data_IF_975963096364
#
_entry.id   IF_975963096364
#
_cell.length_a   1.000
_cell.length_b   1.000
_cell.length_c   1.000
_cell.angle_alpha   90.00
_cell.angle_beta   90.00
_cell.angle_gamma   90.00
#
_symmetry.space_group_name_H-M   'P 1'
#
loop_
_entity.id
_entity.type
_entity.pdbx_description
1 polymer ?
#
# COMPACT_ATOMS: atom_id res chain seq x y z
N UNK A 1 80.97 -26.45 -46.02
CA UNK A 1 81.47 -25.46 -44.84
C UNK A 1 80.94 -25.05 -43.98
N UNK A 2 81.10 -25.00 -42.66
CA UNK A 2 80.32 -24.90 -41.38
C UNK A 2 79.95 -23.20 -41.24
N UNK A 3 79.24 -23.13 -40.80
CA UNK A 3 78.67 -22.50 -39.65
C UNK A 3 78.59 -20.62 -39.61
N UNK A 4 77.78 -20.37 -38.63
CA UNK A 4 77.03 -20.22 -38.03
C UNK A 4 75.56 -19.43 -37.86
N UNK A 5 74.57 -19.38 -36.90
CA UNK A 5 73.68 -18.72 -36.73
C UNK A 5 73.61 -17.54 -35.65
N UNK A 6 72.72 -16.76 -35.38
CA UNK A 6 72.54 -15.26 -34.36
C UNK A 6 71.40 -14.78 -34.33
N UNK A 7 70.60 -14.14 -33.38
CA UNK A 7 69.33 -14.33 -33.12
C UNK A 7 68.11 -13.57 -33.31
N UNK A 8 66.79 -14.05 -32.66
CA UNK A 8 66.11 -13.31 -32.77
C UNK A 8 65.94 -12.19 -32.15
N UNK A 9 65.06 -11.14 -32.98
CA UNK A 9 65.07 -9.76 -32.26
C UNK A 9 63.29 -9.29 -32.81
N UNK A 10 62.83 -9.14 -31.59
CA UNK A 10 60.80 -8.94 -31.28
C UNK A 10 60.98 -7.44 -32.00
N UNK A 11 59.95 -7.60 -33.17
CA UNK A 11 58.98 -6.20 -33.37
C UNK A 11 58.01 -6.18 -32.83
N UNK A 12 57.86 -4.65 -32.12
CA UNK A 12 57.29 -3.57 -31.09
C UNK A 12 55.92 -3.67 -31.80
N UNK A 13 54.93 -3.87 -30.95
CA UNK A 13 53.07 -3.60 -31.46
C UNK A 13 53.43 -2.15 -31.58
N UNK A 14 52.86 -2.02 -32.72
CA UNK A 14 52.33 -0.07 -32.90
C UNK A 14 51.31 0.42 -32.06
N UNK A 15 51.12 1.37 -32.18
CA UNK A 15 50.20 2.39 -30.90
C UNK A 15 48.58 1.78 -31.13
N UNK A 16 47.38 1.85 -30.29
CA UNK A 16 46.19 1.64 -30.32
C UNK A 16 46.04 3.12 -30.31
N UNK A 17 44.98 2.96 -31.44
CA UNK A 17 44.44 4.40 -31.43
C UNK A 17 42.79 4.13 -30.91
N UNK A 18 42.86 5.33 -30.45
CA UNK A 18 41.15 5.43 -29.56
C UNK A 18 40.24 5.17 -30.81
N UNK A 19 39.81 3.93 -30.79
CA UNK A 19 37.68 3.22 -31.10
C UNK A 19 37.18 3.76 -29.81
N UNK A 20 36.44 5.62 -30.36
CA UNK A 20 35.39 5.57 -29.30
C UNK A 20 34.25 4.70 -30.24
N UNK A 21 33.96 4.06 -29.09
CA UNK A 21 32.91 2.49 -29.21
C UNK A 21 31.43 3.42 -29.12
N UNK A 22 31.07 4.54 -29.36
CA UNK A 22 29.97 4.97 -29.21
C UNK A 22 29.00 3.56 -29.00
N UNK A 23 28.18 2.82 -27.91
CA UNK A 23 27.27 1.87 -28.23
C UNK A 23 26.36 2.59 -28.36
N UNK A 24 25.49 1.77 -29.81
CA UNK A 24 24.53 2.18 -30.42
C UNK A 24 23.26 1.67 -29.56
N UNK A 25 22.64 1.84 -28.82
CA UNK A 25 21.49 1.39 -28.58
C UNK A 25 20.67 0.55 -28.97
N UNK A 26 20.47 -0.83 -28.29
CA UNK A 26 19.81 -1.79 -28.61
C UNK A 26 18.37 -1.43 -28.94
N UNK A 27 17.71 -1.90 -30.33
CA UNK A 27 16.40 -1.76 -30.90
C UNK A 27 15.16 -1.92 -29.98
N UNK A 28 15.53 -2.58 -28.99
CA UNK A 28 14.20 -2.35 -27.96
C UNK A 28 14.66 -1.55 -26.86
N UNK A 29 15.75 -0.82 -26.76
CA UNK A 29 15.91 0.31 -25.70
C UNK A 29 15.87 1.70 -26.28
N UNK A 30 15.86 2.11 -27.35
CA UNK A 30 15.30 3.05 -28.62
C UNK A 30 13.96 2.91 -28.50
N UNK A 31 13.14 1.83 -28.91
CA UNK A 31 11.43 1.79 -28.19
C UNK A 31 10.77 1.98 -27.54
N UNK A 32 11.70 1.55 -26.25
CA UNK A 32 11.30 2.51 -24.96
C UNK A 32 11.11 3.84 -24.49
N UNK A 33 12.37 4.14 -24.79
CA UNK A 33 12.68 5.42 -24.93
C UNK A 33 11.38 6.17 -25.72
N UNK A 34 10.93 6.03 -26.71
CA UNK A 34 10.04 6.39 -27.53
C UNK A 34 8.59 6.40 -26.53
N UNK A 35 8.16 4.95 -26.07
CA UNK A 35 6.99 4.71 -25.01
C UNK A 35 6.65 5.76 -24.14
N UNK A 36 7.49 6.36 -22.99
CA UNK A 36 7.34 7.44 -22.11
C UNK A 36 7.55 8.89 -22.70
N UNK A 37 8.50 9.00 -23.66
CA UNK A 37 8.74 10.32 -24.49
C UNK A 37 7.26 10.39 -25.13
N UNK A 38 6.08 9.13 -25.74
CA UNK A 38 5.21 9.33 -26.14
C UNK A 38 3.98 10.03 -25.33
N UNK A 39 4.17 9.18 -24.56
CA UNK A 39 3.32 9.62 -23.22
C UNK A 39 3.07 10.72 -22.86
N UNK A 40 4.56 11.03 -22.63
CA UNK A 40 4.46 12.62 -22.06
C UNK A 40 4.32 14.06 -23.07
N UNK A 41 4.15 13.48 -24.29
CA UNK A 41 3.89 14.28 -25.16
C UNK A 41 2.15 14.87 -25.21
N UNK A 42 1.70 13.88 -24.35
CA UNK A 42 -0.13 13.94 -24.71
C UNK A 42 -0.25 14.77 -23.20
N UNK A 43 0.53 14.89 -22.57
CA UNK A 43 0.15 15.73 -20.94
C UNK A 43 0.82 16.84 -21.26
N UNK A 44 -0.20 17.73 -20.61
CA UNK A 44 0.38 19.49 -20.47
C UNK A 44 1.22 19.86 -19.98
N UNK A 45 2.12 21.02 -20.10
CA UNK A 45 3.68 21.02 -19.61
C UNK A 45 3.62 21.53 -18.22
N UNK A 46 1.97 22.17 -18.09
CA UNK A 46 1.77 22.38 -16.73
C UNK A 46 1.73 20.98 -15.55
N UNK A 47 0.72 20.42 -16.06
CA UNK A 47 0.94 19.35 -15.36
C UNK A 47 2.63 18.13 -15.42
N UNK A 48 2.84 18.50 -16.43
CA UNK A 48 4.30 17.46 -16.71
C UNK A 48 5.38 18.06 -15.50
N UNK A 49 5.47 19.39 -15.28
CA UNK A 49 5.98 20.15 -14.30
C UNK A 49 6.21 20.15 -13.08
N UNK A 50 4.36 19.67 -12.80
CA UNK A 50 4.60 20.05 -11.94
C UNK A 50 5.15 18.74 -10.56
N UNK A 51 5.33 19.57 -9.13
CA UNK A 51 6.41 18.39 -9.01
C UNK A 51 5.55 17.85 -7.20
N UNK A 52 5.49 16.78 -6.98
CA UNK A 52 4.75 15.96 -6.12
C UNK A 52 6.66 15.64 -4.57
N UNK A 53 6.21 16.06 -4.04
CA UNK A 53 7.29 15.78 -2.58
C UNK A 53 6.21 14.54 -1.98
N UNK A 54 7.21 13.39 -2.22
CA UNK A 54 6.95 11.87 -2.08
C UNK A 54 8.00 11.49 -1.30
N UNK A 55 7.82 10.53 -0.06
CA UNK A 55 8.45 9.81 0.51
C UNK A 55 8.78 8.50 0.25
N UNK A 56 9.79 7.67 -0.39
CA UNK A 56 10.18 6.62 -0.75
C UNK A 56 11.19 6.38 0.03
N UNK A 57 11.43 4.45 -0.45
CA UNK A 57 12.28 3.25 0.46
C UNK A 57 12.02 2.34 -0.19
N UNK A 58 13.33 1.37 0.13
CA UNK A 58 13.52 -0.08 -0.60
C UNK A 58 12.83 -0.78 -0.14
N UNK A 59 12.07 -1.39 1.10
CA UNK A 59 11.30 -2.40 1.38
C UNK A 59 10.37 -2.09 2.46
N UNK A 60 9.36 -2.77 2.97
CA UNK A 60 8.14 -3.14 3.58
C UNK A 60 8.62 -2.19 5.03
N UNK A 61 10.00 -3.08 5.44
CA UNK A 61 10.33 -2.94 6.87
C UNK A 61 10.75 -1.45 7.09
N UNK A 62 11.13 -0.49 5.94
CA UNK A 62 11.60 0.67 6.40
C UNK A 62 11.40 1.36 6.96
N UNK A 63 11.26 2.24 8.17
CA UNK A 63 10.81 3.20 9.04
C UNK A 63 11.08 4.52 8.92
N UNK A 64 11.83 4.58 8.17
CA UNK A 64 12.37 6.62 8.12
C UNK A 64 12.75 6.00 6.64
N UNK A 65 11.06 6.91 5.89
CA UNK A 65 11.32 7.19 4.04
C UNK A 65 12.45 8.26 3.91
N UNK A 66 12.86 8.06 2.82
CA UNK A 66 13.42 9.36 2.05
C UNK A 66 12.62 10.57 1.11
N UNK A 67 12.74 11.56 1.96
CA UNK A 67 11.60 12.65 0.85
C UNK A 67 12.44 12.50 -0.57
N UNK A 68 11.88 12.58 -1.30
CA UNK A 68 11.90 13.65 -2.81
C UNK A 68 10.98 14.13 -3.48
N UNK A 69 11.79 14.83 -4.12
CA UNK A 69 10.51 15.44 -5.08
C UNK A 69 10.64 14.98 -6.11
N UNK A 70 10.06 15.08 -6.92
CA UNK A 70 9.63 14.47 -8.26
C UNK A 70 8.56 15.25 -9.15
N UNK A 71 8.85 15.85 -10.13
CA UNK A 71 8.19 15.83 -11.26
C UNK A 71 6.91 15.00 -11.78
N UNK A 72 5.92 15.27 -12.25
CA UNK A 72 4.92 13.98 -13.02
C UNK A 72 5.63 13.46 -14.15
N UNK A 73 6.85 14.24 -15.03
CA UNK A 73 7.58 13.76 -15.68
C UNK A 73 8.53 12.68 -16.00
N UNK A 74 8.71 13.02 -14.77
CA UNK A 74 9.98 12.03 -14.11
C UNK A 74 9.67 10.69 -13.33
N UNK A 75 8.27 10.60 -12.64
CA UNK A 75 7.37 9.71 -12.41
C UNK A 75 7.26 8.76 -13.54
N UNK A 76 6.55 9.50 -14.61
CA UNK A 76 6.06 8.89 -16.01
C UNK A 76 7.44 7.87 -16.18
N UNK A 77 8.19 8.39 -16.54
CA UNK A 77 10.15 7.57 -17.06
C UNK A 77 10.18 6.98 -15.98
N UNK A 78 9.91 6.80 -15.11
CA UNK A 78 10.41 5.68 -13.87
C UNK A 78 9.49 4.69 -13.82
N UNK A 79 8.06 5.16 -13.97
CA UNK A 79 7.21 3.83 -13.70
C UNK A 79 6.76 3.65 -14.95
N UNK A 80 7.13 4.00 -16.28
CA UNK A 80 6.70 3.37 -17.52
C UNK A 80 7.70 1.93 -17.72
N UNK A 81 8.41 1.79 -16.75
CA UNK A 81 8.97 -0.01 -16.92
C UNK A 81 8.91 0.02 -15.02
N UNK A 82 8.28 -1.71 -15.72
CA UNK A 82 8.24 -2.45 -14.25
C UNK A 82 9.96 -2.84 -13.82
N UNK A 83 10.17 -3.02 -12.59
CA UNK A 83 11.05 -3.71 -12.37
C UNK A 83 10.88 -5.03 -11.96
N UNK A 84 11.78 -5.65 -13.11
CA UNK A 84 11.73 -7.35 -13.27
C UNK A 84 12.77 -8.13 -12.00
N UNK A 85 13.37 -6.99 -11.53
CA UNK A 85 14.58 -8.13 -10.18
C UNK A 85 13.82 -8.47 -8.99
N UNK A 86 12.41 -8.77 -8.89
CA UNK A 86 11.95 -8.67 -7.93
C UNK A 86 11.52 -10.35 -7.87
N UNK A 87 11.72 -11.04 -6.78
CA UNK A 87 11.03 -12.58 -6.32
C UNK A 87 11.87 -13.01 -7.94
N UNK A 88 11.77 -14.58 -7.48
CA UNK A 88 12.02 -15.82 -8.11
C UNK A 88 11.11 -16.84 -8.92
N UNK A 89 9.63 -16.09 -8.67
CA UNK A 89 8.56 -17.36 -8.71
C UNK A 89 7.92 -16.86 -10.27
N UNK A 90 7.77 -17.10 -11.44
CA UNK A 90 6.97 -17.00 -12.49
C UNK A 90 5.25 -16.27 -11.79
N UNK A 91 4.85 -15.85 -12.24
CA UNK A 91 3.26 -15.61 -12.57
C UNK A 91 2.51 -15.95 -12.08
N UNK A 92 2.39 -17.60 -12.49
CA UNK A 92 1.45 -18.58 -12.47
C UNK A 92 1.77 -19.19 -10.89
N UNK A 93 3.17 -19.58 -10.49
CA UNK A 93 3.92 -20.12 -9.60
C UNK A 93 3.20 -19.46 -8.23
N UNK A 94 3.48 -17.62 -8.68
CA UNK A 94 2.91 -16.59 -7.62
C UNK A 94 1.78 -16.76 -7.21
N UNK A 95 0.56 -16.86 -8.02
CA UNK A 95 -0.46 -16.54 -8.35
C UNK A 95 -1.51 -18.29 -7.68
N UNK A 96 -0.30 -18.76 -7.87
CA UNK A 96 -1.11 -20.63 -7.10
C UNK A 96 -0.86 -20.16 -5.74
N UNK A 97 0.20 -19.57 -4.68
CA UNK A 97 0.68 -19.55 -3.58
C UNK A 97 -0.85 -18.96 -2.40
N UNK A 98 -1.18 -19.74 -1.91
CA UNK A 98 -2.57 -19.93 -0.96
C UNK A 98 -1.74 -18.34 -0.03
N UNK A 99 -2.79 -17.78 -0.05
CA UNK A 99 -2.78 -16.10 1.07
C UNK A 99 -3.40 -16.65 2.64
N UNK A 100 -4.12 -17.86 2.10
CA UNK A 100 -4.74 -18.35 3.41
C UNK A 100 -3.69 -18.77 4.43
N UNK A 101 -2.82 -20.01 3.84
CA UNK A 101 -1.37 -20.23 4.39
C UNK A 101 -0.46 -19.19 4.84
N UNK A 102 -0.32 -18.93 6.24
CA UNK A 102 0.80 -18.16 6.87
C UNK A 102 2.19 -18.08 6.00
N UNK A 103 2.84 -19.40 5.63
CA UNK A 103 3.78 -19.54 5.52
C UNK A 103 3.99 -18.81 3.41
N UNK A 104 2.96 -19.58 2.68
CA UNK A 104 2.80 -19.21 1.73
C UNK A 104 2.35 -17.71 1.10
N UNK A 105 1.98 -16.78 2.20
CA UNK A 105 1.68 -15.82 2.23
C UNK A 105 2.99 -14.90 2.65
N UNK A 106 3.44 -15.87 3.81
CA UNK A 106 5.12 -14.93 3.97
C UNK A 106 6.03 -14.63 2.61
N UNK A 107 6.29 -15.92 1.86
CA UNK A 107 6.92 -16.20 0.22
C UNK A 107 5.94 -15.15 -0.71
N UNK A 108 4.89 -14.99 -0.85
CA UNK A 108 3.99 -14.01 -1.43
C UNK A 108 4.92 -12.57 -1.26
N UNK A 109 4.43 -11.97 0.02
CA UNK A 109 5.13 -10.87 0.84
C UNK A 109 6.70 -10.66 -0.16
N UNK A 110 7.56 -11.39 0.44
CA UNK A 110 8.54 -11.41 0.45
C UNK A 110 9.13 -11.48 -1.43
N UNK A 111 8.43 -12.18 -2.50
CA UNK A 111 8.16 -12.61 -3.49
C UNK A 111 7.97 -10.54 -4.20
N UNK A 112 6.80 -9.71 -4.00
CA UNK A 112 6.48 -8.79 -4.25
C UNK A 112 7.77 -7.33 -3.77
N UNK A 113 7.87 -8.00 -2.42
CA UNK A 113 8.85 -6.42 -1.89
C UNK A 113 9.96 -5.78 -2.34
N UNK A 114 10.05 -4.37 -2.36
CA UNK A 114 10.96 -3.98 -3.01
C UNK A 114 10.87 -2.35 -2.88
N UNK A 115 11.66 -1.34 -3.44
CA UNK A 115 11.10 0.03 -3.43
C UNK A 115 9.90 0.19 -3.45
N UNK A 116 9.06 1.18 -2.86
CA UNK A 116 7.81 1.66 -2.64
C UNK A 116 8.01 3.21 -2.56
N UNK A 117 6.75 4.31 -2.71
CA UNK A 117 6.52 5.46 -1.98
C UNK A 117 5.39 5.39 -1.16
N UNK A 118 5.32 6.73 -0.87
CA UNK A 118 4.28 7.61 -0.09
C UNK A 118 3.76 8.75 -0.71
N UNK A 119 2.83 8.90 -1.27
CA UNK A 119 2.09 10.38 -1.77
C UNK A 119 2.33 11.54 -0.47
N UNK A 120 3.49 11.68 0.35
CA UNK A 120 3.52 12.43 1.69
C UNK A 120 5.06 12.53 2.19
N UNK A 121 4.68 13.74 2.92
CA UNK A 121 5.67 14.00 3.37
C UNK A 121 5.80 13.42 5.31
N UNK A 122 7.26 13.52 5.80
CA UNK A 122 6.99 13.10 7.46
C UNK A 122 7.60 14.34 7.76
N UNK A 123 7.39 14.22 9.08
CA UNK A 123 8.38 14.91 9.95
C UNK A 123 10.19 14.63 9.69
N UNK A 124 11.05 15.69 9.93
CA UNK A 124 12.57 16.09 9.93
C UNK A 124 12.35 14.21 10.67
N UNK A 125 12.33 14.62 11.95
CA UNK A 125 12.53 13.36 12.97
C UNK A 125 12.05 12.52 13.07
N UNK A 126 11.00 12.22 11.93
CA UNK A 126 9.72 11.45 12.11
C UNK A 126 9.75 9.76 11.64
N UNK A 127 9.04 9.13 11.93
CA UNK A 127 8.73 7.75 11.89
C UNK A 127 7.80 7.67 11.00
N UNK A 128 7.92 6.27 10.04
CA UNK A 128 7.19 5.70 8.96
C UNK A 128 5.29 5.32 9.85
N UNK A 129 4.27 6.66 10.21
CA UNK A 129 3.54 6.57 11.02
C UNK A 129 2.88 7.44 10.99
N UNK A 130 1.29 7.38 11.11
CA UNK A 130 0.29 8.18 10.52
C UNK A 130 0.32 9.72 11.68
N UNK A 131 0.87 9.67 12.72
CA UNK A 131 1.13 11.03 13.38
C UNK A 131 2.29 11.69 13.13
N UNK A 132 3.45 11.18 12.27
CA UNK A 132 4.23 11.83 11.56
C UNK A 132 4.15 12.11 10.33
N UNK A 133 3.14 12.41 9.54
CA UNK A 133 2.85 12.67 8.71
C UNK A 133 2.67 14.21 8.33
N UNK A 134 3.23 14.90 7.74
CA UNK A 134 3.02 16.85 7.52
C UNK A 134 2.56 16.72 6.24
N UNK A 135 2.25 16.09 5.33
CA UNK A 135 1.22 17.08 4.25
C UNK A 135 1.41 15.31 3.22
N UNK A 136 0.08 15.77 2.44
CA UNK A 136 -0.06 14.35 1.05
C UNK A 136 -0.16 14.99 -0.33
N UNK A 137 0.91 14.90 -1.23
CA UNK A 137 0.91 15.83 -2.55
C UNK A 137 0.15 14.48 -3.71
N UNK A 138 -0.99 13.72 -3.43
CA UNK A 138 -1.51 12.32 -4.01
C UNK A 138 -2.53 12.09 -3.23
N UNK A 139 -3.17 11.15 -3.81
CA UNK A 139 -4.08 9.85 -3.61
C UNK A 139 -3.66 8.61 -4.29
N UNK A 140 -3.48 7.81 -3.39
CA UNK A 140 -2.71 6.02 -4.27
C UNK A 140 -4.45 5.36 -3.78
N UNK A 141 -4.47 4.72 -4.97
CA UNK A 141 -5.75 3.52 -5.14
C UNK A 141 -5.37 2.31 -5.53
N UNK A 142 -5.23 1.73 -4.79
CA UNK A 142 -5.25 0.06 -5.19
C UNK A 142 -6.24 -1.01 -5.49
N UNK A 143 -6.78 -1.13 -6.23
CA UNK A 143 -7.85 -2.10 -7.51
C UNK A 143 -7.17 -3.67 -7.21
N UNK A 144 -7.51 -4.68 -6.45
CA UNK A 144 -6.94 -5.52 -6.18
C UNK A 144 -8.13 -6.96 -6.29
N UNK A 145 -9.46 -6.15 -7.01
CA UNK A 145 -10.45 -7.49 -7.22
C UNK A 145 -10.23 -8.01 -8.31
N UNK A 146 -9.79 -7.80 -9.27
CA UNK A 146 -10.08 -8.44 -10.96
C UNK A 146 -11.44 -8.16 -11.73
N UNK A 147 -11.96 -6.81 -11.22
CA UNK A 147 -13.11 -6.60 -11.65
C UNK A 147 -13.40 -5.37 -12.84
N UNK A 148 -12.39 -4.21 -12.36
CA UNK A 148 -12.07 -3.44 -13.09
C UNK A 148 -10.89 -3.38 -14.31
N UNK A 149 -11.37 -3.13 -15.28
CA UNK A 149 -10.62 -2.89 -16.47
C UNK A 149 -10.14 -1.66 -16.98
N UNK A 150 -8.78 -1.29 -17.55
CA UNK A 150 -8.04 -0.10 -17.92
C UNK A 150 -9.34 0.99 -18.18
N UNK A 151 -10.28 0.48 -18.90
CA UNK A 151 -10.98 1.29 -19.51
C UNK A 151 -12.56 1.94 -18.75
N UNK A 152 -12.67 1.14 -17.16
CA UNK A 152 -13.34 1.67 -16.23
C UNK A 152 -12.50 2.12 -15.52
N UNK A 153 -11.53 2.16 -15.08
CA UNK A 153 -10.47 3.51 -14.70
C UNK A 153 -10.50 4.56 -15.32
N UNK A 154 -10.60 4.86 -16.19
CA UNK A 154 -10.60 6.00 -17.50
C UNK A 154 -11.89 6.61 -17.50
N UNK A 155 -12.77 5.77 -17.35
CA UNK A 155 -14.08 6.04 -17.33
C UNK A 155 -14.33 6.93 -16.21
N UNK A 156 -13.69 6.15 -14.84
CA UNK A 156 -14.08 6.63 -13.37
C UNK A 156 -13.47 7.78 -12.88
N UNK A 157 -12.14 7.98 -13.53
CA UNK A 157 -11.54 9.00 -13.21
C UNK A 157 -11.44 10.42 -14.57
N UNK A 158 -12.77 10.12 -15.05
CA UNK A 158 -12.55 11.28 -16.08
C UNK A 158 -12.49 12.39 -16.18
N UNK A 159 -11.83 13.11 -16.90
CA UNK A 159 -11.63 14.84 -15.87
C UNK A 159 -10.69 14.87 -14.92
N UNK A 160 -10.37 14.03 -14.28
CA UNK A 160 -9.27 13.92 -13.51
C UNK A 160 -8.21 13.59 -13.94
N UNK A 161 -6.44 14.11 -13.97
CA UNK A 161 -5.66 13.56 -14.32
C UNK A 161 -4.85 12.52 -13.37
N UNK A 162 -4.69 11.15 -13.83
CA UNK A 162 -4.04 10.31 -12.87
C UNK A 162 -2.76 9.16 -13.97
N UNK A 163 -1.79 8.72 -12.89
CA UNK A 163 -1.08 7.61 -13.34
C UNK A 163 -1.19 6.71 -13.07
N UNK A 164 -1.68 5.17 -13.90
CA UNK A 164 -2.10 4.01 -13.51
C UNK A 164 -1.20 3.30 -13.83
N UNK A 165 -0.92 2.09 -13.12
CA UNK A 165 -0.15 0.62 -13.77
C UNK A 165 -0.82 -0.68 -12.97
N UNK A 166 -0.33 -1.97 -13.59
CA UNK A 166 -0.73 -2.74 -13.05
C UNK A 166 0.47 -3.32 -11.72
N UNK A 167 -0.65 -3.93 -10.93
CA UNK A 167 -0.28 -4.74 -9.69
C UNK A 167 0.84 -5.95 -9.85
N UNK A 168 1.56 -6.10 -9.13
CA UNK A 168 2.51 -7.36 -9.38
C UNK A 168 1.70 -8.33 -9.15
N UNK A 169 0.25 -8.57 -9.11
CA UNK A 169 -0.39 -9.63 -9.19
C UNK A 169 -1.16 -9.71 -10.44
N UNK A 170 -1.01 -8.86 -11.42
CA UNK A 170 -1.79 -8.19 -12.27
C UNK A 170 -1.70 -9.85 -13.78
N UNK A 171 -2.84 -9.87 -13.90
CA UNK A 171 -2.68 -10.78 -15.44
C UNK A 171 -3.84 -10.35 -15.97
N UNK A 172 -3.87 -11.04 -17.18
CA UNK A 172 -4.92 -10.57 -18.37
C UNK A 172 -6.36 -11.02 -18.04
N UNK A 173 -6.04 -12.28 -17.56
CA UNK A 173 -7.89 -12.69 -16.59
C UNK A 173 -8.14 -12.66 -15.19
N UNK A 174 -7.15 -11.54 -14.24
CA UNK A 174 -7.67 -10.71 -13.64
C UNK A 174 -7.11 -9.57 -13.07
N UNK A 175 -7.83 -8.40 -13.59
CA UNK A 175 -6.98 -7.17 -13.85
C UNK A 175 -6.73 -6.65 -12.27
N UNK A 176 -5.64 -6.21 -12.03
CA UNK A 176 -5.38 -5.20 -11.05
C UNK A 176 -4.43 -4.46 -11.06
N UNK A 177 -4.64 -3.26 -10.55
CA UNK A 177 -4.61 -2.09 -11.08
C UNK A 177 -4.12 -1.02 -9.34
N UNK A 178 -2.69 -0.43 -9.85
CA UNK A 178 -2.91 1.20 -9.03
C UNK A 178 -2.47 1.83 -9.44
N UNK A 179 -3.18 2.85 -9.17
CA UNK A 179 -3.28 4.62 -9.18
C UNK A 179 -2.73 5.70 -8.50
N UNK A 180 -2.23 6.44 -8.94
CA UNK A 180 -1.64 7.50 -8.11
C UNK A 180 -2.58 8.94 -8.74
N UNK A 181 -3.35 9.68 -8.06
CA UNK A 181 -3.99 10.93 -8.20
C UNK A 181 -3.29 11.83 -7.52
N UNK A 182 -2.57 12.47 -8.35
CA UNK A 182 -1.54 14.04 -7.97
C UNK A 182 -3.08 15.06 -7.70
N UNK A 183 -2.45 15.58 -6.72
CA UNK A 183 -3.38 16.89 -6.03
C UNK A 183 -2.55 18.10 -6.83
N UNK A 184 -3.72 19.24 -6.94
CA UNK A 184 -3.32 20.43 -7.27
C UNK A 184 -2.17 21.51 -6.07
N UNK A 185 -3.02 20.99 -5.01
CA UNK A 185 -1.67 21.29 -3.72
C UNK A 185 -2.14 20.44 -2.75
N UNK A 186 -0.44 20.11 -2.69
CA UNK A 186 -0.56 19.34 -1.02
C UNK A 186 -1.44 19.68 0.17
N UNK A 187 -2.20 18.73 0.75
CA UNK A 187 -3.29 18.77 1.99
C UNK A 187 -2.69 18.51 3.23
N UNK A 188 -3.28 18.92 4.53
CA UNK A 188 -3.03 18.30 5.84
C UNK A 188 -3.50 17.31 5.95
N UNK A 189 -3.14 16.43 6.44
CA UNK A 189 -3.44 14.45 6.40
C UNK A 189 -4.57 14.71 7.18
N UNK A 190 -5.62 15.77 7.82
CA UNK A 190 -6.71 15.67 8.43
C UNK A 190 -8.02 15.76 6.80
N UNK A 191 -7.92 16.55 5.90
CA UNK A 191 -8.31 15.65 4.55
C UNK A 191 -8.38 14.44 4.14
N UNK A 192 -7.55 13.54 4.26
CA UNK A 192 -7.45 12.37 3.69
C UNK A 192 -9.07 11.98 3.48
N UNK A 193 -9.26 11.45 5.07
CA UNK A 193 -10.56 10.86 4.94
C UNK A 193 -11.60 11.03 4.24
N UNK A 194 -11.27 12.16 4.04
CA UNK A 194 -12.52 13.33 2.69
C UNK A 194 -12.54 12.40 1.42
N UNK A 195 -10.76 12.60 0.83
CA UNK A 195 -10.79 12.21 -0.72
C UNK A 195 -11.14 10.62 -0.73
N UNK A 196 -10.45 10.05 0.61
CA UNK A 196 -10.69 8.32 0.61
C UNK A 196 -12.16 8.18 0.21
N UNK A 197 -13.05 8.73 0.81
CA UNK A 197 -14.55 8.85 1.23
C UNK A 197 -14.93 9.03 -0.58
N UNK A 198 -14.59 10.47 -1.12
CA UNK A 198 -14.99 10.29 -2.37
C UNK A 198 -14.31 9.31 -3.29
N UNK A 199 -13.03 8.99 -3.34
CA UNK A 199 -12.83 7.91 -4.48
C UNK A 199 -13.38 6.04 -4.39
N UNK A 200 -14.23 6.20 -3.04
CA UNK A 200 -14.58 5.03 -2.28
C UNK A 200 -16.02 5.13 -3.12
N UNK A 201 -16.80 6.12 -3.05
CA UNK A 201 -18.60 6.43 -3.92
C UNK A 201 -17.79 6.14 -5.19
N UNK A 202 -16.93 6.92 -6.06
CA UNK A 202 -16.29 6.52 -7.55
C UNK A 202 -16.33 4.95 -7.76
N UNK A 203 -15.06 4.34 -6.65
CA UNK A 203 -14.85 3.42 -7.57
C UNK A 203 -15.87 2.07 -7.00
N UNK A 204 -17.22 2.29 -6.50
CA UNK A 204 -18.50 2.08 -5.52
C UNK A 204 -17.97 0.68 -4.63
N UNK A 205 -16.92 1.51 -4.23
CA UNK A 205 -16.36 0.91 -2.73
C UNK A 205 -15.63 -0.24 -2.95
N UNK A 206 -14.66 -0.89 -3.81
CA UNK A 206 -14.02 -1.27 -4.56
C UNK A 206 -12.39 -1.18 -4.29
N UNK A 207 -12.20 -0.01 -3.09
CA UNK A 207 -10.98 -0.02 -3.00
C UNK A 207 -10.54 -0.31 -1.82
N UNK A 208 -8.59 -0.82 -1.92
CA UNK A 208 -8.57 -1.43 -0.33
C UNK A 208 -8.33 -0.56 0.93
N UNK A 209 -8.59 -0.63 1.96
CA UNK A 209 -9.28 0.09 3.10
C UNK A 209 -7.83 1.05 3.26
N UNK A 210 -7.06 0.15 3.23
CA UNK A 210 -5.04 0.98 3.01
C UNK A 210 -5.31 2.39 2.58
N UNK A 211 -6.19 2.23 1.55
CA UNK A 211 -6.00 3.79 0.84
C UNK A 211 -6.57 5.19 1.29
N UNK A 212 -7.13 4.52 2.58
CA UNK A 212 -7.56 5.35 3.36
C UNK A 212 -6.63 6.00 4.83
N UNK A 213 -4.69 5.02 4.68
CA UNK A 213 -4.19 4.94 5.42
C UNK A 213 -3.26 6.42 5.40
N UNK A 214 -3.02 7.09 5.81
CA UNK A 214 -1.88 8.68 5.75
C UNK A 214 -0.44 8.00 4.99
N UNK A 215 -0.12 7.07 5.76
CA UNK A 215 1.56 6.47 5.93
C UNK A 215 1.50 4.97 5.50
N UNK A 216 0.60 4.79 4.68
CA UNK A 216 0.70 4.00 3.89
C UNK A 216 1.83 3.81 2.47
N UNK A 217 2.32 2.65 2.42
CA UNK A 217 2.96 2.13 1.19
C UNK A 217 2.77 1.80 -0.18
N UNK A 218 2.95 2.44 -1.09
CA UNK A 218 2.43 1.46 -2.43
C UNK A 218 4.22 1.36 -3.04
N UNK A 219 4.31 0.09 -3.55
CA UNK A 219 5.48 -0.59 -3.71
C UNK A 219 5.35 0.26 -5.53
N UNK A 220 6.38 0.40 -6.23
CA UNK A 220 6.81 0.68 -7.52
C UNK A 220 6.56 -0.08 -8.65
N UNK A 221 5.98 0.36 -9.64
CA UNK A 221 5.74 -0.80 -10.62
C UNK A 221 6.96 -1.91 -10.50
N UNK A 222 6.51 -2.99 -10.34
CA UNK A 222 7.26 -4.42 -10.49
C UNK A 222 6.29 -5.71 -10.87
N UNK A 223 6.66 -6.46 -11.63
CA UNK A 223 6.16 -7.86 -11.76
C UNK A 223 7.00 -8.80 -11.89
N UNK A 224 6.50 -10.24 -11.59
CA UNK A 224 6.98 -11.32 -12.06
C UNK A 224 7.96 -11.42 -13.18
N UNK A 225 9.72 -11.82 -13.23
CA UNK A 225 10.07 -11.99 -14.34
C UNK A 225 9.82 -12.15 -15.43
N UNK A 226 9.23 -13.29 -15.56
CA UNK A 226 8.15 -13.85 -16.85
C UNK A 226 6.95 -13.10 -17.19
N UNK A 227 6.21 -12.15 -16.58
CA UNK A 227 5.13 -11.16 -16.50
C UNK A 227 5.34 -9.82 -17.44
N UNK A 228 6.98 -9.66 -17.84
CA UNK A 228 6.49 -8.10 -18.66
C UNK A 228 5.82 -7.73 -19.89
N UNK A 229 4.99 -8.76 -20.59
CA UNK A 229 4.57 -8.52 -21.74
C UNK A 229 3.09 -8.00 -20.67
N UNK A 230 2.40 -8.55 -19.66
CA UNK A 230 1.62 -8.08 -19.26
C UNK A 230 1.07 -6.75 -18.21
N UNK A 231 2.59 -6.48 -18.24
CA UNK A 231 3.18 -4.67 -17.33
C UNK A 231 2.83 -4.08 -17.93
N UNK A 232 1.09 -3.24 -17.35
CA UNK A 232 0.81 -2.28 -17.86
C UNK A 232 0.74 -0.89 -17.47
N UNK A 233 1.04 0.16 -18.17
CA UNK A 233 1.50 1.80 -17.49
C UNK A 233 0.87 2.62 -18.55
N UNK A 234 -0.35 3.45 -18.35
CA UNK A 234 -1.30 4.45 -18.72
C UNK A 234 -1.77 5.51 -18.14
N UNK A 235 -2.02 7.13 -18.91
CA UNK A 235 -2.20 8.27 -17.74
C UNK A 235 -3.93 8.33 -18.21
N UNK A 236 -4.52 9.32 -17.60
CA UNK A 236 -5.83 9.67 -18.07
C UNK A 236 -5.29 11.50 -18.19
N UNK A 237 -6.23 11.69 -19.06
CA UNK A 237 -6.22 13.41 -19.24
C UNK A 237 -7.32 13.89 -18.15
N UNK A 238 -7.11 15.36 -17.86
CA UNK A 238 -7.81 15.65 -16.85
C UNK A 238 -7.09 17.19 -16.20
N UNK A 239 -7.00 17.53 -15.18
CA UNK A 239 -6.29 18.38 -14.45
C UNK A 239 -6.64 17.66 -13.13
N UNK A 240 -5.08 18.36 -12.50
CA UNK A 240 -4.76 18.06 -11.04
C UNK A 240 -5.84 17.75 -10.09
N UNK A 241 -6.14 17.32 -9.14
CA UNK A 241 -7.21 17.13 -8.10
C UNK A 241 -6.91 18.24 -7.29
N UNK A 242 -8.39 19.05 -7.41
CA UNK A 242 -8.82 20.21 -6.46
C UNK A 242 -9.42 19.91 -5.69
N UNK A 243 -8.62 19.19 -4.16
CA UNK A 243 -9.31 18.94 -2.63
C UNK A 243 -10.14 19.63 -2.28
N UNK A 244 -9.91 20.86 -2.32
CA UNK A 244 -10.69 21.51 -1.98
C UNK A 244 -12.17 22.09 -2.61
N UNK A 245 -12.40 21.44 -3.72
CA UNK A 245 -13.71 21.37 -4.11
C UNK A 245 -14.52 20.18 -4.33
N UNK A 246 -13.90 18.70 -3.60
CA UNK A 246 -14.91 17.83 -3.29
C UNK A 246 -15.40 18.16 -1.72
N UNK A 247 -16.58 18.36 -1.89
CA UNK A 247 -17.58 18.18 -0.88
C UNK A 247 -17.58 17.88 0.01
N UNK A 248 -17.50 18.26 1.26
CA UNK A 248 -17.12 17.46 2.82
C UNK A 248 -18.38 16.50 2.79
N UNK A 249 -17.83 15.19 3.18
CA UNK A 249 -18.45 14.35 3.49
C UNK A 249 -19.90 14.56 4.48
N UNK A 250 -20.88 14.82 3.63
CA UNK A 250 -22.50 14.82 4.37
C UNK A 250 -21.60 14.32 5.86
N UNK A 251 -21.71 15.31 6.66
CA UNK A 251 -21.64 14.24 8.12
C UNK A 251 -22.89 13.62 8.51
N UNK A 252 -23.15 12.16 7.98
CA UNK A 252 -23.65 10.68 8.96
C UNK A 252 -23.15 11.91 10.43
N UNK A 253 -24.35 11.90 11.28
CA UNK A 253 -23.81 12.92 12.36
C UNK A 253 -22.55 12.05 12.88
N UNK A 254 -21.61 12.36 13.18
CA UNK A 254 -20.82 12.28 14.21
C UNK A 254 -21.10 12.39 15.38
N UNK A 255 -21.79 10.86 15.88
CA UNK A 255 -22.69 10.93 17.44
C UNK A 255 -21.31 11.44 18.08
N UNK A 256 -21.28 13.02 18.13
CA UNK A 256 -21.20 13.69 19.21
C UNK A 256 -20.60 12.74 20.52
N UNK A 257 -19.92 12.32 20.85
CA UNK A 257 -19.33 11.79 22.29
C UNK A 257 -19.58 12.91 23.48
N UNK A 258 -21.20 12.80 23.54
CA UNK A 258 -21.86 13.42 24.84
C UNK A 258 -21.39 12.23 25.29
N UNK A 259 -20.72 12.19 26.38
CA UNK A 259 -20.77 10.75 27.40
C UNK A 259 -22.15 11.13 27.28
N UNK A 260 -22.64 9.68 27.13
CA UNK A 260 -24.22 9.24 27.46
C UNK A 260 -23.93 8.80 29.19
N UNK A 261 -24.58 8.83 29.92
CA UNK A 261 -24.42 8.47 31.19
C UNK A 261 -24.76 6.70 31.33
N UNK A 262 -24.15 5.96 32.01
CA UNK A 262 -24.55 4.50 32.11
C UNK A 262 -25.92 4.60 32.15
N UNK A 263 -26.15 3.60 30.99
CA UNK A 263 -27.34 2.56 31.19
C UNK A 263 -26.97 1.50 30.52
N UNK A 264 -25.86 0.68 30.44
CA UNK A 264 -25.83 -1.23 29.90
C UNK A 264 -26.34 -1.63 30.82
N UNK A 265 -27.47 -2.13 30.28
CA UNK A 265 -28.36 -3.06 31.72
C UNK A 265 -28.11 -4.36 30.91
N UNK A 266 -28.46 -5.35 31.91
CA UNK A 266 -27.98 -6.84 32.27
C UNK A 266 -28.13 -7.59 30.74
N UNK A 267 -28.93 -7.60 30.13
CA UNK A 267 -29.01 -7.77 28.75
C UNK A 267 -28.21 -7.63 27.37
N UNK A 268 -27.19 -6.47 28.06
CA UNK A 268 -26.24 -6.56 27.01
C UNK A 268 -25.18 -7.39 27.14
N UNK A 269 -24.53 -7.88 28.51
CA UNK A 269 -23.55 -8.58 29.15
C UNK A 269 -24.01 -10.50 28.57
N UNK A 270 -25.08 -10.38 28.60
CA UNK A 270 -25.38 -11.87 28.27
C UNK A 270 -25.44 -12.19 26.99
N UNK A 271 -25.89 -10.90 25.55
CA UNK A 271 -25.29 -11.31 24.56
C UNK A 271 -23.96 -11.23 24.39
N UNK A 272 -22.90 -10.06 24.60
CA UNK A 272 -21.43 -10.36 24.66
C UNK A 272 -20.99 -11.75 25.19
N UNK A 273 -21.66 -12.18 26.37
CA UNK A 273 -21.02 -13.53 26.83
C UNK A 273 -21.26 -14.61 26.07
N UNK A 274 -22.92 -14.93 25.67
CA UNK A 274 -23.11 -15.22 24.26
C UNK A 274 -22.13 -15.50 23.35
N UNK A 275 -22.41 -14.58 22.30
CA UNK A 275 -21.54 -13.97 21.27
C UNK A 275 -20.01 -14.89 21.80
N UNK A 276 -18.84 -14.47 22.98
CA UNK A 276 -17.76 -14.86 22.71
C UNK A 276 -17.85 -16.39 23.12
N UNK A 277 -18.81 -16.83 23.87
CA UNK A 277 -18.99 -18.46 23.59
C UNK A 277 -18.98 -18.88 22.66
N UNK A 278 -18.73 -18.70 21.39
CA UNK A 278 -18.87 -19.09 19.78
C UNK A 278 -17.28 -19.35 19.56
N UNK A 279 -16.80 -17.71 19.87
CA UNK A 279 -15.61 -17.55 19.12
C UNK A 279 -14.51 -18.05 20.03
N UNK A 280 -13.67 -18.54 19.55
CA UNK A 280 -11.95 -19.41 19.82
C UNK A 280 -11.28 -17.96 19.86
N UNK A 281 -10.43 -18.53 21.43
CA UNK A 281 -9.58 -17.10 21.69
C UNK A 281 -8.35 -17.23 21.21
N UNK A 282 -7.70 -18.32 20.53
CA UNK A 282 -6.72 -18.70 20.22
C UNK A 282 -5.84 -17.46 19.39
N UNK A 283 -6.69 -16.78 18.38
CA UNK A 283 -5.86 -15.71 17.92
C UNK A 283 -5.64 -14.68 18.39
N UNK A 284 -3.95 -14.37 18.81
CA UNK A 284 -3.24 -13.28 19.92
C UNK A 284 -3.97 -11.78 18.61
N UNK A 285 -3.73 -11.30 17.81
CA UNK A 285 -4.58 -10.05 17.34
C UNK A 285 -6.17 -10.12 17.59
N UNK A 286 -7.12 -10.90 17.26
CA UNK A 286 -8.25 -11.31 17.67
C UNK A 286 -8.25 -10.71 18.93
N UNK A 287 -7.68 -11.35 19.74
CA UNK A 287 -8.00 -11.49 21.19
C UNK A 287 -7.33 -9.53 21.39
N UNK A 288 -6.17 -9.72 21.33
CA UNK A 288 -6.51 -7.99 21.54
C UNK A 288 -7.23 -6.77 21.08
N UNK A 289 -7.70 -7.27 19.88
CA UNK A 289 -9.10 -6.35 19.21
C UNK A 289 -10.43 -6.56 20.56
N UNK A 290 -10.31 -7.82 20.88
CA UNK A 290 -12.21 -8.09 21.12
C UNK A 290 -11.58 -7.16 22.78
N UNK A 291 -10.30 -7.45 23.43
CA UNK A 291 -9.75 -6.37 24.41
C UNK A 291 -9.94 -5.37 24.65
N UNK A 292 -9.71 -4.76 23.88
CA UNK A 292 -9.88 -2.85 23.73
C UNK A 292 -11.61 -2.82 23.42
N UNK A 293 -12.23 -3.47 22.63
CA UNK A 293 -13.70 -3.25 22.53
C UNK A 293 -14.68 -3.56 23.16
N UNK A 294 -14.26 -4.53 24.58
CA UNK A 294 -14.49 -4.62 25.39
C UNK A 294 -14.34 -3.44 26.71
N UNK A 295 -13.19 -3.61 26.84
CA UNK A 295 -12.75 -2.59 27.44
C UNK A 295 -13.71 -1.14 27.19
N UNK A 296 -13.29 -0.62 26.20
CA UNK A 296 -14.30 0.86 25.72
C UNK A 296 -15.83 0.68 25.78
N UNK A 297 -16.36 -0.02 25.85
CA UNK A 297 -17.96 -0.16 25.63
C UNK A 297 -18.52 -1.00 26.51
N UNK A 298 -17.78 -1.28 27.57
CA UNK A 298 -18.60 -1.72 28.70
C UNK A 298 -18.12 -1.43 29.95
N UNK A 299 -18.76 -1.29 31.47
CA UNK A 299 -17.75 -1.55 32.85
C UNK A 299 -16.72 -2.22 32.71
N UNK A 300 -15.68 -1.48 33.36
CA UNK A 300 -14.06 -2.10 33.31
C UNK A 300 -13.86 -3.14 33.92
N UNK A 301 -15.28 -3.70 35.21
CA UNK A 301 -15.54 -5.07 35.78
C UNK A 301 -16.10 -5.89 35.12
N UNK A 302 -17.29 -5.77 34.50
CA UNK A 302 -17.60 -6.58 33.43
C UNK A 302 -17.10 -6.90 32.04
N UNK A 303 -16.18 -5.95 32.25
CA UNK A 303 -15.47 -6.05 30.32
C UNK A 303 -14.21 -6.80 30.96
N UNK A 304 -13.39 -6.68 32.32
CA UNK A 304 -12.54 -7.24 32.65
C UNK A 304 -12.69 -8.77 32.79
N UNK A 305 -14.23 -8.76 33.18
CA UNK A 305 -14.69 -10.52 33.82
C UNK A 305 -14.89 -11.41 32.09
N UNK A 306 -15.34 -10.36 31.73
CA UNK A 306 -15.71 -11.13 30.18
C UNK A 306 -14.53 -11.43 29.58
N UNK A 307 -13.40 -11.02 29.25
CA UNK A 307 -12.11 -11.34 28.31
C UNK A 307 -11.78 -11.80 29.43
N UNK A 308 -11.32 -12.42 30.72
CA UNK A 308 -11.20 -13.30 31.31
C UNK A 308 -11.13 -14.61 30.90
N UNK A 309 -12.50 -14.98 31.10
CA UNK A 309 -13.72 -16.10 31.07
C UNK A 309 -13.30 -16.30 29.71
N UNK A 310 -13.13 -15.36 28.93
CA UNK A 310 -12.90 -16.10 27.45
C UNK A 310 -11.81 -16.23 26.69
N UNK A 311 -10.97 -15.55 27.41
CA UNK A 311 -8.96 -16.04 27.23
C UNK A 311 -9.14 -16.70 27.89
N UNK A 312 -9.39 -17.71 29.02
CA UNK A 312 -9.30 -19.15 29.59
C UNK A 312 -9.68 -20.19 28.79
N UNK A 313 -10.65 -19.68 27.56
CA UNK A 313 -10.59 -21.30 26.30
C UNK A 313 -10.03 -21.52 25.52
N UNK A 314 -8.32 -20.89 25.60
CA UNK A 314 -7.12 -21.14 24.43
C UNK A 314 -6.04 -21.91 25.83
N UNK A 315 -5.87 -22.94 25.41
CA UNK A 315 -4.47 -23.93 26.17
C UNK A 315 -3.58 -23.22 26.40
N UNK A 316 -3.41 -21.71 25.95
CA UNK A 316 -2.17 -20.83 25.37
C UNK A 316 -2.66 -19.57 26.93
N UNK A 317 -3.58 -19.65 27.56
CA UNK A 317 -3.99 -19.13 28.74
C UNK A 317 -2.86 -18.46 29.80
N UNK A 318 -2.38 -17.63 29.76
CA UNK A 318 -1.74 -17.37 30.79
C UNK A 318 -1.95 -15.48 31.39
N UNK A 319 -2.45 -16.29 32.86
CA UNK A 319 -3.26 -14.99 33.87
C UNK A 319 -2.48 -14.03 33.78
N UNK A 320 -1.23 -13.82 34.18
CA UNK A 320 0.05 -12.91 33.74
C UNK A 320 -0.11 -11.69 32.63
N UNK A 321 0.00 -12.54 31.62
CA UNK A 321 0.31 -11.95 30.29
C UNK A 321 -1.50 -11.53 29.82
N UNK A 322 -2.47 -12.04 30.66
CA UNK A 322 -3.58 -11.61 30.24
C UNK A 322 -4.15 -10.00 30.88
N UNK A 323 -3.54 -10.37 32.39
CA UNK A 323 -3.54 -8.86 33.36
C UNK A 323 -2.46 -7.81 32.45
N UNK A 324 -1.45 -8.32 32.32
CA UNK A 324 -0.02 -7.69 31.62
C UNK A 324 -1.16 -6.91 30.61
N UNK A 325 -1.65 -7.70 29.43
CA UNK A 325 -2.00 -6.55 28.27
C UNK A 325 -3.46 -6.10 28.71
N UNK A 326 -4.10 -6.29 29.74
CA UNK A 326 -5.75 -5.61 29.85
C UNK A 326 -4.66 -3.99 30.36
N UNK A 327 -3.78 -3.86 31.08
CA UNK A 327 -3.55 -2.71 31.55
C UNK A 327 -2.48 -2.24 30.53
N UNK A 328 -2.25 -2.42 29.44
CA UNK A 328 -1.60 -1.94 28.16
C UNK A 328 -2.68 -1.28 27.31
N UNK A 329 -4.14 -1.97 27.66
CA UNK A 329 -5.16 -1.05 26.72
C UNK A 329 -5.65 0.30 27.16
N UNK A 330 -4.79 1.65 26.07
CA UNK A 330 -5.32 2.84 25.93
C UNK A 330 -6.81 2.96 26.03
N UNK A 331 -7.76 3.48 27.10
CA UNK A 331 -8.86 4.42 27.18
C UNK A 331 -9.43 4.92 25.84
N UNK A 332 -8.51 5.45 24.68
CA UNK A 332 -8.85 5.94 23.59
C UNK A 332 -7.62 5.72 22.39
N UNK A 333 -7.34 4.55 22.19
CA UNK A 333 -6.55 4.38 21.12
C UNK A 333 -6.73 5.01 19.38
N UNK A 334 -5.37 6.10 18.99
CA UNK A 334 -5.46 6.48 17.77
C UNK A 334 -5.84 5.95 16.59
N UNK A 335 -6.89 5.10 16.50
CA UNK A 335 -6.80 3.96 15.64
C UNK A 335 -8.17 3.87 14.96
N UNK A 336 -8.92 3.05 14.63
CA UNK A 336 -10.23 2.98 14.24
C UNK A 336 -10.94 2.10 15.01
N UNK A 337 -11.84 2.71 15.68
CA UNK A 337 -12.94 2.19 16.95
C UNK A 337 -12.93 0.74 16.75
N UNK A 338 -12.41 0.14 17.45
CA UNK A 338 -13.30 -1.98 17.50
C UNK A 338 -14.02 -1.72 18.73
N UNK A 339 -15.37 -1.66 17.86
CA UNK A 339 -16.85 -2.21 19.12
C UNK A 339 -17.46 -2.97 18.90
N UNK A 340 -18.28 -3.26 19.80
CA UNK A 340 -18.64 -4.88 20.48
C UNK A 340 -19.49 -5.50 18.91
N UNK A 341 -20.17 -4.15 18.11
CA UNK A 341 -20.15 -5.14 16.63
C UNK A 341 -19.06 -5.93 16.09
N UNK A 342 -17.96 -5.61 15.98
CA UNK A 342 -17.01 -6.54 15.74
C UNK A 342 -17.29 -7.96 16.47
N UNK A 343 -17.60 -8.03 17.60
CA UNK A 343 -17.86 -9.50 18.02
C UNK A 343 -19.02 -9.87 17.60
N UNK A 344 -20.22 -9.23 18.05
CA UNK A 344 -21.37 -10.05 17.14
C UNK A 344 -21.00 -10.46 16.05
N UNK A 345 -20.25 -9.62 14.69
CA UNK A 345 -20.41 -9.97 13.34
C UNK A 345 -19.43 -11.62 13.34
N UNK A 346 -18.39 -11.76 14.42
CA UNK A 346 -17.26 -12.80 14.22
C UNK A 346 -18.19 -13.75 14.35
N UNK A 347 -19.53 -13.71 15.99
CA UNK A 347 -20.16 -15.12 16.37
C UNK A 347 -21.03 -15.49 15.11
N UNK A 348 -21.72 -14.05 14.74
CA UNK A 348 -22.39 -14.70 13.85
C UNK A 348 -22.00 -15.67 12.11
N UNK A 349 -20.69 -15.52 11.96
CA UNK A 349 -20.01 -16.21 11.06
C UNK A 349 -19.50 -17.32 11.57
N UNK A 350 -19.85 -17.86 12.73
CA UNK A 350 -19.00 -19.19 13.29
C UNK A 350 -19.91 -20.06 13.78
N UNK A 351 -21.43 -19.38 13.88
CA UNK A 351 -22.47 -20.23 14.64
C UNK A 351 -23.75 -20.23 13.25
#
# INVERSE_FOLDING_TARGET
MSRPRKPLSTPSNPPIADGCVMTAASPKSVLRKTRAATMLKRIPSGIRQHVLAISVGSHCRDTHPIQRELTISALVREWTKPDLTRGKLSLDQYLELDQKDPTQKATRNAEKDGPYFIPATFRDDGFRQATDVVSLCGFAGDLDNGTLTKADIEAKLHGTFFIAYSSYSHSTRLPKWRFLVPYQESIHPSAHAKVYAHFQGLFDNQLDTRCGTTAQIWYTPACPPDAAQHYEFFVGQGDLLDVAAIPEPVATPKKSITSKPCNITANEHERVQSALAIIPSDDREMWIKFGIALKQNLPQDVARQLWDVWSQKSDKYDPDDCDRTWDSFKDSPGGEAITLASIFFHARNLG
#
